data_IF_630005357414
#
_entry.id   IF_630005357414
#
_cell.length_a   1.000
_cell.length_b   1.000
_cell.length_c   1.000
_cell.angle_alpha   90.00
_cell.angle_beta   90.00
_cell.angle_gamma   90.00
#
_symmetry.space_group_name_H-M   'P 1'
#
loop_
_entity.id
_entity.type
_entity.pdbx_description
1 polymer ?
#
# COMPACT_ATOMS: atom_id res chain seq x y z
N UNK A 1 11.90 -17.27 1.30
CA UNK A 1 10.16 -17.48 0.97
C UNK A 1 9.78 -17.73 -0.79
N UNK A 2 9.17 -18.68 -0.53
CA UNK A 2 8.27 -19.31 -2.31
C UNK A 2 6.92 -19.47 -2.19
N UNK A 3 6.55 -18.71 -3.25
CA UNK A 3 5.13 -18.79 -3.64
C UNK A 3 4.96 -19.81 -4.60
N UNK A 4 3.87 -20.44 -4.38
CA UNK A 4 3.83 -22.21 -5.40
C UNK A 4 2.42 -22.16 -5.82
N UNK A 5 1.31 -20.69 -6.21
CA UNK A 5 -0.07 -20.82 -6.39
C UNK A 5 -0.79 -20.86 -5.05
N UNK A 6 -1.58 -20.85 -5.34
CA UNK A 6 -2.89 -21.75 -3.71
C UNK A 6 -4.03 -22.28 -4.72
N UNK A 7 -4.99 -23.11 -3.83
CA UNK A 7 -6.18 -23.54 -4.20
C UNK A 7 -7.62 -22.61 -4.99
N UNK A 8 -7.14 -21.51 -4.60
CA UNK A 8 -8.27 -20.69 -5.01
C UNK A 8 -7.38 -19.76 -6.21
N UNK A 9 -6.07 -19.59 -7.15
CA UNK A 9 -5.52 -18.73 -7.46
C UNK A 9 -4.78 -19.73 -8.22
N UNK A 10 -4.81 -20.20 -9.68
CA UNK A 10 -3.86 -21.16 -10.71
C UNK A 10 -2.88 -19.77 -11.03
N UNK A 11 -1.93 -19.66 -11.13
CA UNK A 11 -0.61 -19.17 -11.48
C UNK A 11 -0.09 -19.71 -12.62
N UNK A 12 0.45 -18.97 -13.64
CA UNK A 12 1.18 -19.50 -14.12
C UNK A 12 2.44 -19.75 -14.00
N UNK A 13 3.17 -20.78 -14.24
CA UNK A 13 4.71 -20.42 -14.03
C UNK A 13 5.74 -19.64 -14.33
N UNK A 14 5.36 -18.75 -15.50
CA UNK A 14 6.08 -17.43 -15.57
C UNK A 14 5.18 -16.41 -14.42
N UNK A 15 4.10 -16.16 -13.97
CA UNK A 15 3.58 -15.13 -13.10
C UNK A 15 4.48 -16.16 -11.77
N UNK A 16 4.49 -17.12 -11.15
CA UNK A 16 5.23 -17.48 -10.15
C UNK A 16 6.73 -17.47 -10.28
N UNK A 17 7.23 -17.51 -10.80
CA UNK A 17 8.67 -17.00 -11.55
C UNK A 17 9.16 -15.63 -10.71
N UNK A 18 8.58 -14.76 -11.52
CA UNK A 18 7.70 -13.56 -11.09
C UNK A 18 7.91 -12.34 -10.21
N UNK A 19 6.68 -13.33 -9.35
CA UNK A 19 6.56 -13.39 -7.82
C UNK A 19 7.95 -13.86 -6.77
N UNK A 20 8.45 -14.91 -7.41
CA UNK A 20 9.06 -15.21 -6.26
C UNK A 20 10.73 -14.61 -6.55
N UNK A 21 10.76 -14.08 -7.73
CA UNK A 21 11.88 -13.38 -8.05
C UNK A 21 11.96 -12.06 -7.33
N UNK A 22 10.75 -11.17 -7.28
CA UNK A 22 10.25 -10.21 -6.73
C UNK A 22 10.84 -10.31 -5.06
N UNK A 23 10.12 -11.72 -4.68
CA UNK A 23 10.67 -11.78 -3.13
C UNK A 23 12.01 -12.08 -2.65
N UNK A 24 12.77 -12.41 -3.42
CA UNK A 24 14.07 -13.05 -3.23
C UNK A 24 14.81 -11.62 -3.87
N UNK A 25 14.12 -11.20 -4.74
CA UNK A 25 15.33 -9.90 -5.11
C UNK A 25 15.11 -8.77 -3.88
N UNK A 26 13.78 -9.03 -3.16
CA UNK A 26 13.19 -7.32 -2.66
C UNK A 26 12.79 -6.34 -3.37
N UNK A 27 12.57 -6.58 -4.36
CA UNK A 27 12.24 -5.62 -5.40
C UNK A 27 10.61 -5.34 -5.37
N UNK A 28 10.05 -4.34 -5.99
CA UNK A 28 8.90 -3.81 -5.76
C UNK A 28 8.24 -5.53 -7.67
N UNK A 29 7.13 -5.85 -7.49
CA UNK A 29 6.18 -6.05 -8.91
C UNK A 29 5.42 -5.46 -9.11
N UNK A 30 5.59 -5.04 -10.31
CA UNK A 30 4.34 -4.47 -11.41
C UNK A 30 3.88 -5.15 -11.66
N UNK A 31 2.47 -5.58 -11.53
CA UNK A 31 1.42 -6.60 -12.57
C UNK A 31 0.50 -5.69 -13.42
N UNK A 32 0.78 -6.13 -14.93
CA UNK A 32 -0.28 -5.65 -15.67
C UNK A 32 -1.27 -6.57 -16.12
N UNK A 33 -2.68 -6.31 -16.60
CA UNK A 33 -3.51 -7.22 -17.27
C UNK A 33 -4.98 -6.08 -17.34
N UNK A 34 -5.70 -7.36 -18.41
CA UNK A 34 -6.85 -6.41 -18.00
C UNK A 34 -7.73 -6.42 -17.02
N UNK A 35 -8.82 -5.47 -16.76
CA UNK A 35 -9.97 -5.85 -15.48
C UNK A 35 -10.13 -6.92 -15.74
N UNK A 36 -10.64 -7.42 -14.09
CA UNK A 36 -11.33 -8.71 -13.89
C UNK A 36 -9.47 -9.78 -13.50
N UNK A 37 -8.86 -9.61 -14.65
CA UNK A 37 -7.46 -11.12 -14.71
C UNK A 37 -6.87 -11.51 -13.27
N UNK A 38 -7.56 -10.88 -11.98
CA UNK A 38 -7.23 -11.46 -11.02
C UNK A 38 -5.94 -10.97 -10.26
N UNK A 39 -5.16 -9.76 -10.44
CA UNK A 39 -4.91 -8.75 -9.88
C UNK A 39 -4.47 -8.72 -8.37
N UNK A 40 -5.57 -8.40 -7.90
CA UNK A 40 -5.75 -7.88 -6.54
C UNK A 40 -5.79 -9.82 -6.46
N UNK A 41 -6.91 -10.08 -6.77
CA UNK A 41 -6.64 -11.85 -6.06
C UNK A 41 -5.15 -12.18 -5.77
N UNK A 42 -4.17 -11.60 -6.36
CA UNK A 42 -2.59 -12.60 -6.64
C UNK A 42 -1.86 -11.60 -5.67
N UNK A 43 -2.70 -10.51 -4.99
CA UNK A 43 -1.35 -9.99 -3.61
C UNK A 43 -2.02 -10.67 -2.65
N UNK A 44 -3.08 -11.05 -2.62
CA UNK A 44 -4.42 -11.64 -1.33
C UNK A 44 -3.71 -12.67 -1.20
N UNK A 45 -3.12 -13.89 -2.67
CA UNK A 45 -2.91 -15.21 -2.28
C UNK A 45 -1.33 -15.06 -2.11
N UNK A 46 -0.50 -14.71 -2.31
CA UNK A 46 0.41 -14.36 -1.96
C UNK A 46 0.93 -13.59 -0.77
N UNK A 47 0.52 -13.05 0.29
CA UNK A 47 0.04 -12.23 1.32
C UNK A 47 -0.11 -13.93 2.07
N UNK A 48 -0.89 -14.27 2.01
CA UNK A 48 -1.81 -15.81 2.19
C UNK A 48 -0.29 -16.53 2.53
N UNK A 49 0.16 -17.18 1.42
CA UNK A 49 0.67 -17.82 1.56
C UNK A 49 2.58 -17.51 1.83
N UNK A 50 2.64 -15.97 2.22
CA UNK A 50 3.54 -15.66 3.11
C UNK A 50 3.29 -16.06 4.28
N UNK A 51 2.22 -15.68 4.76
CA UNK A 51 2.14 -15.34 6.24
C UNK A 51 2.27 -14.11 6.63
N UNK A 52 2.16 -12.85 6.14
CA UNK A 52 2.18 -11.74 5.84
C UNK A 52 0.92 -10.98 5.72
N UNK A 53 0.66 -9.71 6.40
CA UNK A 53 -0.51 -8.69 6.18
C UNK A 53 -0.26 -8.36 4.95
N UNK A 54 -1.82 -8.11 4.73
CA UNK A 54 -1.99 -7.16 3.35
C UNK A 54 -2.29 -5.96 3.77
N UNK A 55 -1.71 -4.93 3.15
CA UNK A 55 -2.19 -3.99 3.20
C UNK A 55 -2.59 -3.61 2.11
N UNK A 56 -3.56 -2.43 1.61
CA UNK A 56 -3.92 -2.16 0.58
C UNK A 56 -4.21 -0.48 0.26
N UNK A 57 -4.03 -0.24 -0.92
CA UNK A 57 -4.34 1.35 -1.08
C UNK A 57 -4.52 1.45 -2.35
N UNK A 58 -5.78 1.82 -2.55
CA UNK A 58 -6.28 2.10 -4.00
C UNK A 58 -6.17 3.35 -4.36
N UNK A 59 -5.62 3.55 -5.54
CA UNK A 59 -4.96 5.01 -5.71
C UNK A 59 -6.13 5.31 -7.02
N UNK A 60 -6.57 6.89 -6.97
CA UNK A 60 -7.36 7.09 -7.81
C UNK A 60 -5.90 8.62 -8.37
N UNK A 61 -7.29 9.44 -9.61
CA UNK A 61 -6.44 10.29 -10.13
C UNK A 61 -6.34 11.66 -9.43
N UNK A 62 -7.01 11.60 -7.96
CA UNK A 62 -6.10 12.85 -7.14
C UNK A 62 -5.51 11.91 -6.32
N UNK A 63 -5.00 11.06 -6.39
CA UNK A 63 -4.35 10.39 -5.03
C UNK A 63 -2.62 11.24 -5.53
N UNK A 64 -2.33 11.78 -4.07
CA UNK A 64 -1.10 12.19 -4.72
C UNK A 64 -0.10 11.13 -3.58
N UNK A 65 1.21 10.44 -3.85
CA UNK A 65 2.43 9.80 -3.16
C UNK A 65 2.46 10.22 -1.38
N UNK A 66 2.69 11.85 -1.39
CA UNK A 66 2.86 12.19 0.20
C UNK A 66 1.08 11.54 1.13
N UNK A 67 -0.14 11.93 0.18
CA UNK A 67 -1.55 10.75 0.77
C UNK A 67 -0.42 9.17 1.63
N UNK A 68 0.38 8.69 0.75
CA UNK A 68 0.41 7.74 1.03
C UNK A 68 1.36 7.49 2.33
N UNK A 69 2.33 7.98 2.62
CA UNK A 69 3.02 8.79 3.79
C UNK A 69 1.76 9.28 4.99
N UNK A 70 1.29 10.50 4.81
CA UNK A 70 0.91 11.31 6.20
C UNK A 70 -0.30 12.21 5.27
N UNK A 71 -1.43 12.42 5.79
CA UNK A 71 -2.24 14.00 6.21
C UNK A 71 -1.95 14.44 7.42
N UNK A 72 -1.76 16.19 7.01
CA UNK A 72 -2.26 16.78 8.24
C UNK A 72 -3.73 17.06 8.17
N UNK A 73 -4.10 16.88 9.52
CA UNK A 73 -5.23 17.36 9.63
C UNK A 73 -5.65 18.90 10.44
N UNK A 74 -5.71 19.82 9.34
CA UNK A 74 -5.40 21.16 9.91
C UNK A 74 -6.76 21.63 10.18
N UNK A 75 -7.96 20.60 9.97
CA UNK A 75 -9.13 21.37 10.03
C UNK A 75 -9.72 20.99 11.70
N UNK A 76 -9.11 19.39 11.96
CA UNK A 76 -9.21 19.14 13.16
C UNK A 76 -8.29 19.76 14.43
N UNK A 77 -7.17 20.59 13.79
CA UNK A 77 -6.17 21.25 14.77
C UNK A 77 -7.03 22.53 15.01
N UNK A 78 -7.35 23.32 13.96
CA UNK A 78 -7.96 24.81 14.26
C UNK A 78 -9.17 24.69 14.96
N UNK A 79 -10.13 23.55 15.26
CA UNK A 79 -11.25 23.53 15.67
C UNK A 79 -10.54 23.50 17.27
N UNK A 80 -10.01 22.35 17.69
CA UNK A 80 -9.38 22.40 19.38
C UNK A 80 -8.35 23.59 19.55
N UNK A 81 -7.74 24.36 18.41
CA UNK A 81 -7.19 25.54 19.12
C UNK A 81 -8.20 26.45 19.16
N UNK A 82 -9.36 26.62 19.06
CA UNK A 82 -10.66 27.75 18.86
C UNK A 82 -11.30 27.61 20.59
N UNK A 83 -10.86 25.57 21.03
CA UNK A 83 -11.35 25.32 21.90
C UNK A 83 -10.66 25.44 23.45
N UNK A 84 -9.55 25.63 22.84
CA UNK A 84 -7.68 25.74 24.09
C UNK A 84 -7.91 24.60 24.61
N UNK A 85 -8.11 23.76 23.93
CA UNK A 85 -7.38 21.96 24.20
C UNK A 85 -6.51 21.89 23.66
N UNK A 86 -5.64 21.44 25.36
CA UNK A 86 -4.55 21.21 24.96
C UNK A 86 -3.62 19.89 24.17
N UNK A 87 -4.30 19.56 23.13
CA UNK A 87 -3.78 18.43 22.31
C UNK A 87 -3.54 19.41 21.17
N UNK A 88 -3.43 20.77 20.67
CA UNK A 88 -2.84 21.34 19.73
C UNK A 88 -1.22 21.90 20.03
N UNK A 89 -0.77 21.44 21.15
CA UNK A 89 0.67 21.62 21.39
C UNK A 89 1.80 20.33 20.96
N UNK A 90 0.91 19.17 20.64
CA UNK A 90 1.47 18.07 20.00
C UNK A 90 0.91 18.25 18.09
N UNK A 91 1.86 18.48 17.12
CA UNK A 91 1.38 18.30 15.97
C UNK A 91 0.76 16.33 15.72
N UNK A 92 1.68 16.03 16.12
CA UNK A 92 1.28 14.40 16.60
C UNK A 92 0.06 13.95 16.22
N UNK A 93 -0.91 14.62 17.22
CA UNK A 93 -2.50 13.98 17.37
C UNK A 93 -2.66 14.52 16.22
N UNK A 94 -2.63 15.27 15.27
CA UNK A 94 -3.01 15.65 14.10
C UNK A 94 -2.43 15.01 12.59
N UNK A 95 -1.66 14.11 13.03
CA UNK A 95 -1.09 13.39 11.69
C UNK A 95 -1.94 12.21 11.50
N UNK A 96 -2.29 11.95 10.30
CA UNK A 96 -2.98 10.89 9.94
C UNK A 96 -2.23 10.53 9.67
N UNK A 97 -2.12 8.58 9.54
CA UNK A 97 -0.80 8.13 9.05
C UNK A 97 -1.56 7.33 7.77
N UNK A 98 -0.98 8.03 6.45
CA UNK A 98 -1.46 6.62 5.05
C UNK A 98 -0.50 5.35 5.23
N UNK A 99 -0.89 4.62 3.89
CA UNK A 99 -0.56 2.95 4.03
C UNK A 99 0.86 2.61 3.33
N UNK A 100 1.51 3.50 2.77
CA UNK A 100 2.79 3.03 2.92
C UNK A 100 3.59 3.98 4.81
N UNK A 101 3.20 4.82 5.19
CA UNK A 101 3.70 5.02 6.56
C UNK A 101 3.14 3.86 7.44
N UNK A 102 1.84 2.78 7.30
CA UNK A 102 1.57 1.99 7.90
C UNK A 102 2.48 0.84 7.57
N UNK A 103 2.77 0.83 6.08
CA UNK A 103 4.02 -0.44 6.20
C UNK A 103 5.07 -0.43 6.34
N UNK A 104 6.05 0.77 6.29
CA UNK A 104 7.06 1.28 6.44
C UNK A 104 7.47 1.26 7.89
N UNK A 105 6.37 1.10 9.04
CA UNK A 105 6.98 1.38 10.33
C UNK A 105 6.14 -0.64 11.13
N UNK A 106 5.67 -1.03 9.83
CA UNK A 106 5.14 -2.31 10.66
C UNK A 106 6.32 -2.97 11.47
N UNK A 107 5.98 -3.28 12.44
CA UNK A 107 7.52 -4.43 13.05
C UNK A 107 7.69 -5.37 12.14
N UNK A 108 6.50 -6.20 11.57
CA UNK A 108 6.78 -7.11 10.75
C UNK A 108 6.20 -7.05 9.63
N UNK A 109 7.21 -7.94 8.66
CA UNK A 109 7.53 -7.81 7.21
C UNK A 109 5.44 -7.77 6.44
N UNK A 110 5.39 -7.00 5.77
CA UNK A 110 3.79 -6.89 5.00
C UNK A 110 3.97 -6.84 3.61
N UNK A 111 2.90 -7.46 2.67
CA UNK A 111 2.75 -7.30 1.65
C UNK A 111 1.61 -5.62 1.32
N UNK A 112 2.05 -5.21 0.48
CA UNK A 112 1.50 -3.92 -0.11
C UNK A 112 1.25 -4.03 -1.18
N UNK A 113 0.08 -4.17 -1.70
CA UNK A 113 -1.03 -3.70 -3.00
C UNK A 113 -1.24 -2.31 -3.42
N UNK A 114 -0.05 -1.60 -4.18
CA UNK A 114 -0.65 -0.12 -4.72
C UNK A 114 -1.73 -0.82 -6.08
N UNK A 115 -2.95 -0.26 -5.94
CA UNK A 115 -3.93 -0.70 -6.62
C UNK A 115 -4.57 0.84 -7.55
N UNK A 116 -5.02 0.06 -8.92
CA UNK A 116 -5.25 1.26 -9.83
C UNK A 116 -3.92 1.99 -10.09
N UNK A 117 -3.03 2.19 -10.15
CA UNK A 117 -1.33 3.00 -9.75
C UNK A 117 -1.55 3.65 -11.52
N UNK A 118 -2.21 3.19 -12.54
CA UNK A 118 -2.21 3.89 -13.55
C UNK A 118 -3.16 5.00 -13.61
N UNK A 119 -4.39 4.82 -12.97
CA UNK A 119 -4.81 6.06 -12.75
C UNK A 119 -3.88 7.56 -12.06
N UNK A 120 -3.17 7.16 -11.44
CA UNK A 120 -2.65 8.37 -10.50
C UNK A 120 -1.83 9.31 -12.09
N UNK A 121 -1.37 10.76 -11.54
CA UNK A 121 -0.82 11.35 -12.16
C UNK A 121 0.79 10.36 -12.41
N UNK A 122 1.06 11.44 -13.91
CA UNK A 122 2.44 10.74 -14.45
C UNK A 122 3.79 10.35 -13.58
N UNK A 123 3.72 11.38 -12.55
CA UNK A 123 4.85 11.98 -11.41
C UNK A 123 4.76 10.79 -10.41
N UNK A 124 3.19 10.56 -10.11
CA UNK A 124 3.17 9.65 -8.93
C UNK A 124 4.24 8.34 -8.74
N UNK A 125 4.09 7.34 -9.67
CA UNK A 125 5.44 6.31 -9.64
C UNK A 125 7.26 6.77 -9.16
N UNK A 126 7.36 8.01 -9.51
CA UNK A 126 8.77 9.22 -9.22
C UNK A 126 8.33 9.84 -8.20
N UNK A 127 7.48 10.02 -7.69
CA UNK A 127 6.88 10.29 -6.01
C UNK A 127 6.85 9.56 -4.86
N UNK A 128 6.85 8.22 -5.09
CA UNK A 128 6.97 7.44 -4.27
C UNK A 128 8.28 6.63 -4.05
#
# INVERSE_FOLDING_TARGET
MKFQGSQNYVATQDLMLAVNAAITLQRPLLVKGEPGTGKTMLAEEVATALNMPLLQWHVKSTTKAQQGLYEYDAVSRLRDSQLGDARVKDIHNYIVKGVLWQAFTAEQPVALLIDEIDKADIEFPNDL
#
